data_IF_794326957678
#
_entry.id   IF_794326957678
#
_cell.length_a   1.000
_cell.length_b   1.000
_cell.length_c   1.000
_cell.angle_alpha   90.00
_cell.angle_beta   90.00
_cell.angle_gamma   90.00
#
_symmetry.space_group_name_H-M   'P 1'
#
loop_
_entity.id
_entity.type
_entity.pdbx_description
1 polymer ?
#
# COMPACT_ATOMS: atom_id res chain seq x y z
N UNK A 1 -2.91 -11.75 -5.93
CA UNK A 1 -4.29 -12.42 -5.07
C UNK A 1 -3.95 -12.82 -3.92
N UNK A 2 -4.53 -13.75 -3.31
CA UNK A 2 -4.25 -14.11 -1.79
C UNK A 2 -5.01 -15.92 -2.12
N UNK A 3 -3.83 -16.66 -1.57
CA UNK A 3 -4.11 -17.55 -1.24
C UNK A 3 -3.68 -18.02 -0.21
N UNK A 4 -4.94 -18.67 0.94
CA UNK A 4 -4.82 -19.16 2.44
C UNK A 4 -5.84 -20.32 2.74
N UNK A 5 -5.24 -20.79 3.92
CA UNK A 5 -5.99 -21.76 4.48
C UNK A 5 -5.96 -22.89 3.45
N UNK A 6 -5.06 -23.36 2.96
CA UNK A 6 -4.57 -24.29 2.20
C UNK A 6 -4.84 -25.60 3.07
N UNK A 7 -6.11 -26.65 2.92
CA UNK A 7 -5.75 -28.10 3.81
C UNK A 7 -6.38 -28.76 3.45
N UNK A 8 -6.22 -28.93 1.77
CA UNK A 8 -6.64 -30.64 1.39
C UNK A 8 -5.75 -31.52 1.21
N UNK A 9 -5.51 -31.99 0.33
CA UNK A 9 -4.16 -33.47 -0.07
C UNK A 9 -2.91 -32.37 0.31
N UNK A 10 -2.10 -33.83 0.90
CA UNK A 10 -0.76 -33.25 1.51
C UNK A 10 -0.35 -32.64 -0.27
N UNK A 11 0.68 -31.86 -0.57
CA UNK A 11 1.29 -31.15 0.65
C UNK A 11 0.40 -29.68 1.35
N UNK A 12 -0.80 -29.38 0.67
CA UNK A 12 -0.96 -28.55 1.23
C UNK A 12 -0.33 -27.04 1.52
N UNK A 13 0.21 -27.02 0.30
CA UNK A 13 1.17 -25.77 0.34
C UNK A 13 0.16 -24.75 -0.55
N UNK A 14 0.35 -23.31 -0.47
CA UNK A 14 -0.46 -22.51 -1.24
C UNK A 14 -0.17 -22.42 -2.62
N UNK A 15 1.04 -22.52 -2.59
CA UNK A 15 1.09 -23.15 -4.36
C UNK A 15 2.23 -24.12 -4.55
N UNK A 16 2.41 -24.75 -5.47
CA UNK A 16 2.97 -26.07 -5.18
C UNK A 16 3.44 -26.54 -7.18
N UNK A 17 4.90 -25.98 -7.23
CA UNK A 17 5.82 -26.77 -8.30
C UNK A 17 6.14 -27.89 -8.18
N UNK A 18 5.03 -28.97 -8.75
CA UNK A 18 5.46 -30.83 -8.59
C UNK A 18 5.44 -31.31 -9.98
N UNK A 19 6.28 -31.45 -11.05
CA UNK A 19 6.30 -31.91 -11.82
C UNK A 19 6.19 -33.62 -11.79
N UNK A 20 5.54 -34.57 -12.64
CA UNK A 20 5.33 -35.58 -12.15
C UNK A 20 6.09 -36.58 -13.27
N UNK A 21 6.51 -36.04 -14.38
CA UNK A 21 7.54 -36.62 -15.15
C UNK A 21 8.91 -35.94 -15.69
N UNK A 22 10.20 -36.85 -15.65
CA UNK A 22 11.10 -36.37 -16.13
C UNK A 22 11.47 -35.93 -17.00
N UNK A 23 10.71 -35.44 -18.46
CA UNK A 23 10.23 -34.62 -19.45
C UNK A 23 9.64 -33.34 -19.26
N UNK A 24 8.93 -33.41 -17.97
CA UNK A 24 7.91 -31.80 -18.11
C UNK A 24 9.22 -30.69 -17.57
N UNK A 25 9.17 -29.88 -17.58
CA UNK A 25 9.32 -28.19 -17.56
C UNK A 25 8.65 -27.17 -16.74
N UNK A 26 9.29 -26.37 -16.07
CA UNK A 26 8.73 -25.50 -15.54
C UNK A 26 9.86 -24.15 -16.10
N UNK A 27 9.39 -23.37 -17.05
CA UNK A 27 9.85 -22.09 -17.59
C UNK A 27 9.02 -20.92 -17.56
N UNK A 28 9.92 -20.00 -16.94
CA UNK A 28 9.21 -18.84 -16.86
C UNK A 28 8.03 -18.52 -16.26
N UNK A 29 8.03 -19.35 -15.39
CA UNK A 29 6.87 -19.28 -14.28
C UNK A 29 6.98 -18.10 -12.98
N UNK A 30 6.06 -16.86 -13.30
CA UNK A 30 5.93 -16.11 -11.86
C UNK A 30 4.95 -16.05 -11.48
N UNK A 31 5.47 -15.85 -9.92
CA UNK A 31 4.25 -15.51 -8.78
C UNK A 31 5.15 -13.83 -8.05
N UNK A 32 3.72 -13.24 -8.60
CA UNK A 32 3.96 -12.10 -8.22
C UNK A 32 2.68 -11.24 -7.28
N UNK A 33 2.96 -10.18 -6.54
CA UNK A 33 1.58 -9.08 -6.14
C UNK A 33 1.14 -10.20 -5.24
N UNK A 34 1.60 -11.10 -4.86
CA UNK A 34 0.44 -12.32 -3.83
C UNK A 34 0.64 -12.60 -2.76
N UNK A 35 -0.44 -12.31 -1.64
CA UNK A 35 -0.17 -13.12 -0.09
C UNK A 35 -0.72 -14.60 -0.26
N UNK A 36 0.24 -15.30 0.61
CA UNK A 36 0.50 -16.52 0.67
C UNK A 36 0.15 -16.62 2.12
N UNK A 37 -1.15 -16.87 2.95
CA UNK A 37 -0.99 -17.38 4.06
C UNK A 37 -1.61 -18.65 4.65
N UNK A 38 -1.41 -18.76 6.24
CA UNK A 38 -2.25 -19.64 6.72
C UNK A 38 -2.15 -21.33 6.49
N UNK A 39 -1.39 -21.35 5.44
CA UNK A 39 -1.42 -23.10 5.01
C UNK A 39 -1.33 -23.90 5.75
N UNK A 40 -1.46 -25.14 5.97
CA UNK A 40 -0.87 -25.93 6.41
C UNK A 40 0.76 -26.39 5.98
N UNK A 41 0.77 -26.35 4.35
CA UNK A 41 2.27 -26.81 4.35
C UNK A 41 3.16 -25.36 4.46
N UNK A 42 3.78 -25.39 3.18
CA UNK A 42 4.55 -24.53 3.02
C UNK A 42 3.73 -22.73 1.97
N UNK A 43 4.41 -21.90 2.13
CA UNK A 43 3.52 -21.42 1.52
C UNK A 43 3.85 -21.45 -0.39
N UNK A 44 5.07 -21.19 -0.61
CA UNK A 44 5.51 -21.90 -1.97
C UNK A 44 6.23 -23.37 -1.59
N UNK A 45 5.80 -24.23 -2.55
CA UNK A 45 7.02 -25.12 -2.57
C UNK A 45 7.67 -25.32 -4.12
N UNK A 46 8.85 -25.51 -4.27
CA UNK A 46 9.51 -26.29 -5.45
C UNK A 46 9.66 -27.94 -5.41
N UNK A 47 8.90 -28.88 -5.65
CA UNK A 47 9.18 -30.00 -5.60
C UNK A 47 9.56 -30.99 -6.76
N UNK A 48 11.11 -30.74 -7.46
CA UNK A 48 11.43 -30.88 -8.24
C UNK A 48 12.08 -32.27 -8.17
N UNK A 49 11.73 -33.35 -7.47
CA UNK A 49 12.30 -34.85 -7.58
C UNK A 49 11.88 -35.93 -9.01
N UNK A 50 11.23 -35.27 -9.39
CA UNK A 50 10.65 -36.53 -10.66
C UNK A 50 11.31 -35.75 -12.14
N UNK A 51 11.92 -34.80 -12.41
CA UNK A 51 13.03 -33.63 -13.32
C UNK A 51 13.89 -34.53 -13.57
N UNK A 52 14.42 -34.73 -14.83
CA UNK A 52 15.70 -35.16 -15.50
C UNK A 52 16.61 -33.94 -14.94
N UNK A 53 17.88 -34.76 -14.94
CA UNK A 53 19.20 -33.25 -14.42
C UNK A 53 18.45 -32.44 -15.47
N UNK A 54 18.95 -32.45 -16.38
CA UNK A 54 18.43 -31.75 -17.25
C UNK A 54 17.43 -30.54 -17.25
N UNK A 55 16.12 -31.16 -16.92
CA UNK A 55 15.20 -30.15 -17.08
C UNK A 55 15.27 -29.16 -15.65
N UNK A 56 15.63 -29.92 -14.76
CA UNK A 56 15.72 -29.65 -13.29
C UNK A 56 16.69 -28.34 -13.48
N UNK A 57 18.19 -28.44 -14.15
CA UNK A 57 19.01 -27.32 -14.11
C UNK A 57 18.18 -26.27 -14.87
N UNK A 58 17.18 -26.41 -15.68
CA UNK A 58 16.81 -25.43 -16.70
C UNK A 58 15.38 -24.91 -16.02
N UNK A 59 14.98 -24.99 -14.73
CA UNK A 59 14.19 -24.23 -14.62
C UNK A 59 14.39 -22.73 -14.42
N UNK A 60 13.34 -22.26 -14.67
CA UNK A 60 13.31 -20.61 -14.51
C UNK A 60 12.17 -20.05 -13.63
N UNK A 61 12.07 -19.43 -12.79
CA UNK A 61 11.30 -18.87 -11.97
C UNK A 61 11.36 -17.44 -11.59
N UNK A 62 10.44 -16.71 -11.25
CA UNK A 62 10.16 -15.43 -10.32
C UNK A 62 9.17 -15.46 -9.46
N UNK A 63 9.97 -15.16 -8.34
CA UNK A 63 8.95 -14.76 -7.02
C UNK A 63 9.45 -13.34 -6.56
N UNK A 64 8.50 -12.34 -7.21
CA UNK A 64 8.36 -10.86 -6.80
C UNK A 64 7.33 -10.51 -6.03
N UNK A 65 7.62 -9.43 -5.05
CA UNK A 65 6.51 -8.66 -4.39
C UNK A 65 5.43 -9.47 -3.70
N UNK A 66 6.09 -11.22 -3.09
CA UNK A 66 4.40 -11.84 -2.31
C UNK A 66 5.46 -11.68 -1.42
N UNK A 67 3.95 -11.70 -0.24
CA UNK A 67 4.07 -12.19 1.22
C UNK A 67 3.39 -13.39 1.56
N UNK A 68 4.91 -13.75 2.13
CA UNK A 68 4.31 -15.29 2.73
C UNK A 68 4.24 -15.29 4.29
N UNK A 69 3.11 -15.27 4.84
CA UNK A 69 2.91 -15.26 6.06
C UNK A 69 2.06 -16.25 7.09
N UNK A 70 2.64 -16.84 8.24
CA UNK A 70 2.14 -17.97 9.42
C UNK A 70 1.75 -19.08 8.16
N UNK A 71 2.56 -19.60 7.49
CA UNK A 71 2.15 -20.76 6.99
C UNK A 71 3.10 -21.58 8.10
N UNK A 72 2.59 -22.91 7.98
CA UNK A 72 2.66 -23.90 8.90
C UNK A 72 4.15 -24.45 9.12
N UNK A 73 4.42 -24.61 7.55
CA UNK A 73 5.85 -24.96 6.98
C UNK A 73 7.15 -23.66 6.81
N UNK A 74 7.33 -24.05 5.73
CA UNK A 74 8.46 -22.53 5.48
C UNK A 74 7.53 -21.57 4.63
N UNK A 75 8.39 -20.52 4.27
CA UNK A 75 7.55 -19.94 3.35
C UNK A 75 7.92 -20.08 2.32
N UNK A 76 9.04 -20.21 1.74
CA UNK A 76 9.52 -21.12 0.36
C UNK A 76 9.74 -21.80 0.50
N UNK A 77 10.18 -23.27 0.18
CA UNK A 77 10.60 -24.42 0.50
C UNK A 77 11.39 -24.86 -0.97
N UNK A 78 12.68 -25.38 -0.91
CA UNK A 78 13.22 -25.96 -2.33
C UNK A 78 13.75 -27.26 -2.08
N UNK A 79 13.16 -27.74 -2.66
CA UNK A 79 13.94 -29.47 -2.87
C UNK A 79 15.19 -29.65 -3.47
N UNK A 80 15.70 -28.75 -4.24
CA UNK A 80 16.97 -28.77 -5.06
C UNK A 80 17.25 -27.43 -5.38
N UNK A 81 18.54 -26.60 -5.48
CA UNK A 81 18.88 -25.57 -6.07
C UNK A 81 18.42 -25.24 -7.05
N UNK A 82 17.72 -23.91 -7.74
CA UNK A 82 17.49 -23.52 -9.15
C UNK A 82 18.03 -22.24 -9.25
N UNK A 83 18.87 -22.58 -9.92
CA UNK A 83 19.98 -21.00 -9.89
C UNK A 83 18.95 -20.03 -11.10
N UNK A 84 18.14 -20.59 -11.87
CA UNK A 84 17.05 -19.58 -12.80
C UNK A 84 16.10 -19.16 -11.83
N UNK A 85 15.92 -19.31 -10.19
CA UNK A 85 14.77 -18.62 -9.43
C UNK A 85 15.07 -17.35 -8.95
N UNK A 86 14.71 -16.68 -8.96
CA UNK A 86 14.23 -15.12 -8.57
C UNK A 86 13.92 -14.89 -7.59
N UNK A 87 14.39 -14.16 -6.56
CA UNK A 87 13.62 -14.30 -5.09
C UNK A 87 13.64 -12.70 -4.67
N UNK A 88 12.38 -11.52 -4.36
CA UNK A 88 13.14 -10.22 -4.82
C UNK A 88 10.98 -9.12 -3.83
N UNK A 89 11.87 -8.63 -3.10
CA UNK A 89 10.72 -7.58 -3.10
C UNK A 89 9.45 -8.44 -2.21
N UNK A 90 10.28 -9.28 -1.36
CA UNK A 90 8.62 -10.09 -0.75
C UNK A 90 9.10 -10.46 0.85
N UNK A 91 7.58 -10.09 1.49
CA UNK A 91 7.89 -10.71 3.21
C UNK A 91 7.64 -12.12 3.25
N UNK A 92 8.72 -12.65 4.21
CA UNK A 92 8.13 -13.75 5.08
C UNK A 92 8.39 -13.45 6.54
N UNK A 93 6.79 -13.95 6.98
CA UNK A 93 6.91 -13.56 8.32
C UNK A 93 6.28 -14.98 8.36
N UNK A 94 6.11 -14.92 9.89
CA UNK A 94 5.85 -15.60 10.76
C UNK A 94 5.63 -17.26 10.50
N UNK A 95 6.29 -17.59 9.78
CA UNK A 95 6.13 -19.09 9.27
C UNK A 95 7.13 -20.04 10.25
N UNK A 96 5.98 -20.83 10.07
CA UNK A 96 6.82 -22.36 11.09
C UNK A 96 7.62 -22.94 11.26
N UNK A 97 8.57 -22.61 10.04
CA UNK A 97 10.18 -22.93 9.69
C UNK A 97 10.99 -21.95 9.28
N UNK A 98 11.78 -21.88 8.69
CA UNK A 98 12.12 -20.92 8.06
C UNK A 98 11.36 -20.14 7.05
N UNK A 99 12.34 -18.54 7.00
CA UNK A 99 11.51 -17.77 5.43
C UNK A 99 11.95 -18.64 4.67
N UNK A 100 12.69 -19.09 4.03
CA UNK A 100 13.35 -19.73 2.78
C UNK A 100 13.74 -20.75 3.13
N UNK A 101 13.72 -21.95 2.69
CA UNK A 101 15.16 -22.88 2.76
C UNK A 101 14.94 -23.92 1.66
N UNK A 102 16.38 -23.97 1.11
CA UNK A 102 16.78 -24.62 0.08
C UNK A 102 17.49 -26.17 0.04
N UNK A 103 16.98 -27.12 0.06
CA UNK A 103 17.41 -28.65 0.90
C UNK A 103 18.74 -29.08 0.34
N UNK A 104 19.02 -29.02 -1.43
CA UNK A 104 20.00 -29.79 -1.81
C UNK A 104 21.18 -28.44 -2.20
N UNK A 105 22.40 -28.26 -2.19
CA UNK A 105 23.54 -27.78 -2.53
C UNK A 105 23.67 -27.83 -4.47
N UNK A 106 23.74 -27.24 -4.94
CA UNK A 106 24.13 -26.62 -6.58
C UNK A 106 23.81 -25.31 -7.04
N UNK A 107 24.60 -24.43 -6.16
CA UNK A 107 24.37 -22.82 -6.30
C UNK A 107 23.46 -22.28 -5.11
N UNK A 108 24.13 -21.09 -4.32
CA UNK A 108 22.85 -20.41 -3.38
C UNK A 108 21.97 -19.31 -4.10
N UNK A 109 20.94 -19.81 -3.65
CA UNK A 109 19.84 -18.70 -4.38
C UNK A 109 20.12 -17.38 -3.17
N UNK A 110 20.37 -16.63 -4.10
CA UNK A 110 20.51 -14.99 -3.53
C UNK A 110 18.96 -14.14 -3.49
N UNK A 111 18.33 -13.63 -1.85
CA UNK A 111 17.13 -13.40 -2.10
C UNK A 111 17.37 -11.75 -1.58
N UNK A 112 17.07 -11.33 -2.59
CA UNK A 112 17.11 -9.60 -2.30
C UNK A 112 15.84 -9.07 -1.94
N UNK A 113 16.56 -7.76 -1.33
CA UNK A 113 15.05 -6.54 -1.03
C UNK A 113 14.07 -7.25 -0.39
N UNK A 114 14.49 -8.49 1.13
CA UNK A 114 13.47 -8.92 0.90
C UNK A 114 13.26 -8.94 2.71
N UNK A 115 12.18 -9.01 3.20
CA UNK A 115 12.29 -9.32 4.34
C UNK A 115 11.82 -10.73 5.42
N UNK A 116 13.01 -10.92 6.22
CA UNK A 116 12.40 -12.07 7.08
C UNK A 116 12.00 -11.54 8.61
N UNK A 117 10.57 -12.00 8.98
CA UNK A 117 10.25 -11.21 10.30
C UNK A 117 9.93 -12.60 11.16
N UNK A 118 10.57 -13.42 12.58
CA UNK A 118 9.88 -14.28 13.63
C UNK A 118 9.22 -15.95 12.61
N UNK A 119 10.29 -15.93 11.67
CA UNK A 119 10.61 -17.29 11.25
C UNK A 119 11.15 -18.10 12.24
N UNK A 120 9.76 -19.10 12.94
CA UNK A 120 10.20 -20.32 13.82
C UNK A 120 11.51 -20.66 13.52
N UNK A 121 12.37 -20.86 12.51
CA UNK A 121 13.25 -21.58 12.45
C UNK A 121 14.72 -20.65 11.84
N UNK A 122 14.42 -19.45 11.89
CA UNK A 122 15.24 -18.30 11.00
C UNK A 122 14.47 -18.03 9.62
N UNK A 123 15.88 -16.69 9.28
CA UNK A 123 14.87 -16.33 7.71
C UNK A 123 15.61 -16.91 6.35
N UNK A 124 16.65 -17.69 6.48
CA UNK A 124 16.69 -18.36 5.60
C UNK A 124 17.76 -20.08 6.15
N UNK A 125 17.35 -21.48 5.43
CA UNK A 125 18.30 -22.60 5.54
C UNK A 125 18.53 -23.09 5.14
N UNK A 126 19.86 -24.22 5.01
CA UNK A 126 20.14 -24.94 3.86
C UNK A 126 21.46 -24.04 3.42
N UNK A 127 20.79 -24.24 2.12
CA UNK A 127 21.81 -23.82 1.29
C UNK A 127 20.94 -22.25 0.65
N UNK A 128 20.22 -21.45 0.93
CA UNK A 128 19.79 -20.33 1.01
C UNK A 128 20.83 -19.53 1.68
N UNK A 129 20.88 -18.30 1.15
CA UNK A 129 21.56 -17.36 1.61
C UNK A 129 20.63 -15.94 1.21
N UNK A 130 21.02 -15.21 2.25
CA UNK A 130 20.15 -13.44 2.36
C UNK A 130 21.45 -12.73 1.18
N UNK A 131 20.62 -12.07 -0.23
CA UNK A 131 21.28 -11.28 -0.51
C UNK A 131 20.91 -9.69 -0.38
N UNK A 132 21.47 -8.80 -1.21
CA UNK A 132 21.58 -7.44 -0.60
C UNK A 132 19.66 -7.34 -0.84
N UNK A 133 19.99 -5.86 -0.10
CA UNK A 133 18.67 -5.08 0.96
C UNK A 133 17.57 -6.27 1.55
N UNK A 134 17.97 -7.41 1.56
CA UNK A 134 17.48 -8.11 2.18
C UNK A 134 17.66 -7.66 4.13
N UNK A 135 16.17 -7.78 5.10
CA UNK A 135 15.94 -7.05 6.53
C UNK A 135 15.79 -8.21 7.17
N UNK A 136 16.48 -8.13 8.40
CA UNK A 136 16.37 -9.28 9.27
C UNK A 136 15.93 -8.37 10.82
N UNK A 137 15.90 -7.56 10.86
CA UNK A 137 15.60 -6.79 12.11
C UNK A 137 14.33 -5.96 12.20
N UNK A 138 13.71 -5.92 11.67
CA UNK A 138 12.75 -5.17 11.29
C UNK A 138 11.43 -5.01 11.36
N UNK A 139 10.15 -5.46 11.86
CA UNK A 139 9.19 -6.41 11.73
C UNK A 139 8.20 -4.90 11.00
N UNK A 140 7.55 -6.10 9.91
CA UNK A 140 6.27 -5.30 9.03
C UNK A 140 5.39 -5.01 10.58
N UNK A 141 4.72 -3.89 9.91
CA UNK A 141 3.66 -3.87 10.47
C UNK A 141 2.05 -3.60 9.74
N UNK A 142 1.46 -4.14 10.24
CA UNK A 142 0.17 -4.87 9.06
C UNK A 142 -0.97 -3.92 9.34
N UNK A 143 -1.83 -3.13 8.34
CA UNK A 143 -3.22 -2.47 9.31
C UNK A 143 -3.95 -2.93 10.06
N UNK A 144 -4.39 -4.10 9.03
CA UNK A 144 -5.30 -4.87 9.36
C UNK A 144 -4.69 -6.43 9.47
N UNK A 145 -4.90 -7.69 10.69
CA UNK A 145 -5.06 -8.91 10.32
C UNK A 145 -6.56 -9.53 10.22
N UNK A 146 -7.46 -8.58 10.46
CA UNK A 146 -9.14 -9.05 10.61
C UNK A 146 -9.54 -8.94 8.42
N UNK A 147 -9.70 -10.07 8.03
CA UNK A 147 -9.81 -10.86 6.64
C UNK A 147 -11.13 -10.07 6.14
N UNK A 148 -12.18 -9.45 6.99
CA UNK A 148 -12.95 -8.96 6.26
C UNK A 148 -12.71 -7.21 6.16
N UNK A 149 -11.61 -6.84 6.56
CA UNK A 149 -11.40 -6.09 6.64
C UNK A 149 -11.09 -4.91 4.84
N UNK A 150 -11.44 -3.65 4.56
CA UNK A 150 -10.83 -3.32 3.73
C UNK A 150 -9.50 -2.90 3.69
N UNK A 151 -8.85 -3.16 4.65
CA UNK A 151 -6.75 -2.94 5.10
C UNK A 151 -6.03 -4.13 5.31
N UNK A 152 -7.30 -5.28 4.92
CA UNK A 152 -6.39 -6.87 5.22
C UNK A 152 -4.89 -6.98 4.65
N UNK A 153 -3.76 -7.13 5.54
CA UNK A 153 -2.41 -7.24 5.10
C UNK A 153 -1.89 -5.70 4.14
N UNK A 154 -2.62 -5.23 4.25
CA UNK A 154 -1.97 -4.11 3.92
C UNK A 154 -0.81 -3.21 4.73
N UNK A 155 0.53 -3.38 4.01
CA UNK A 155 1.13 -2.47 5.28
C UNK A 155 0.91 -1.11 5.77
N UNK A 156 1.15 -0.96 6.97
CA UNK A 156 0.34 0.22 8.06
C UNK A 156 0.93 1.76 7.70
N UNK A 157 0.45 2.55 7.76
CA UNK A 157 0.88 3.98 7.47
C UNK A 157 2.45 4.30 8.21
N UNK A 158 2.46 3.78 9.48
CA UNK A 158 3.35 3.70 10.15
C UNK A 158 4.19 2.57 10.22
N UNK A 159 4.25 2.08 8.89
CA UNK A 159 5.12 0.61 8.83
C UNK A 159 6.91 1.24 8.29
N UNK A 160 7.74 0.55 8.74
CA UNK A 160 9.46 1.42 8.97
C UNK A 160 9.77 1.61 7.35
N UNK A 161 10.09 2.74 6.93
CA UNK A 161 10.58 3.41 5.37
C UNK A 161 11.13 1.96 5.44
N UNK A 162 12.22 1.42 5.69
CA UNK A 162 13.14 0.21 5.32
C UNK A 162 12.06 -0.47 4.37
N UNK A 163 11.08 -0.74 5.01
CA UNK A 163 10.21 -1.39 4.80
C UNK A 163 9.26 -1.48 3.68
N UNK A 164 8.47 0.33 3.51
CA UNK A 164 7.65 0.73 2.53
C UNK A 164 8.54 1.37 1.35
N UNK A 165 9.90 1.70 1.65
CA UNK A 165 10.81 2.02 0.44
C UNK A 165 12.01 1.41 0.55
N UNK A 166 11.84 -0.05 0.70
CA UNK A 166 12.79 -0.84 0.65
C UNK A 166 13.02 -1.50 -0.04
N UNK A 167 12.47 -1.56 -1.12
CA UNK A 167 12.53 -2.32 -1.85
C UNK A 167 13.63 -2.44 -3.09
N UNK A 168 13.85 -3.15 -4.03
CA UNK A 168 14.33 -3.14 -5.27
C UNK A 168 14.19 -1.58 -6.44
N UNK A 169 13.24 -1.49 -6.49
CA UNK A 169 12.62 -0.15 -6.94
C UNK A 169 12.40 1.45 -6.15
N UNK A 170 12.92 1.06 -5.30
CA UNK A 170 12.70 2.08 -3.79
C UNK A 170 11.09 2.13 -2.94
N UNK A 171 9.99 1.18 -4.03
CA UNK A 171 8.79 0.68 -3.07
C UNK A 171 8.60 0.18 -1.85
N UNK A 172 7.52 -0.85 -1.93
CA UNK A 172 7.09 -1.70 -0.33
C UNK A 172 7.39 -2.94 -1.23
N UNK A 173 8.42 -3.83 -0.15
CA UNK A 173 8.60 -5.27 -0.04
C UNK A 173 7.15 -5.63 0.25
N UNK A 174 6.40 -6.63 -0.37
CA UNK A 174 5.35 -7.81 0.07
C UNK A 174 4.46 -7.22 -0.90
N UNK A 175 3.85 -8.37 -1.03
CA UNK A 175 1.91 -7.87 -1.73
C UNK A 175 1.08 -7.01 -0.50
N UNK A 176 0.34 -6.21 -1.55
CA UNK A 176 -0.66 -5.27 -0.93
C UNK A 176 0.18 -4.33 -0.11
N UNK A 177 1.20 -3.66 -0.35
CA UNK A 177 1.35 -2.42 -0.76
C UNK A 177 0.54 -1.29 0.50
N UNK A 178 0.62 -0.83 0.82
CA UNK A 178 -0.13 0.99 1.35
C UNK A 178 -0.45 1.46 0.30
N UNK A 179 -1.36 1.41 -0.64
CA UNK A 179 -1.60 2.77 -1.63
C UNK A 179 -1.98 3.66 -0.98
N UNK A 180 -1.07 4.98 -0.21
CA UNK A 180 -1.57 6.30 -0.31
C UNK A 180 -2.87 6.04 -0.45
N UNK A 181 -3.72 7.06 -0.13
CA UNK A 181 -5.13 7.09 -0.21
C UNK A 181 -5.31 7.75 -1.40
N UNK A 182 -5.92 7.67 -2.59
CA UNK A 182 -6.23 8.78 -3.34
C UNK A 182 -6.06 10.11 -3.06
N UNK A 183 -5.28 10.89 -3.21
CA UNK A 183 -5.10 12.53 -3.02
C UNK A 183 -6.44 13.03 -2.99
N UNK A 184 -6.81 13.79 -1.96
CA UNK A 184 -8.02 14.55 -2.64
C UNK A 184 -7.71 15.65 -3.07
N UNK A 185 -8.29 15.99 -4.38
CA UNK A 185 -7.59 17.43 -4.92
C UNK A 185 -7.67 18.75 -3.96
N UNK A 186 -6.79 19.30 -3.22
CA UNK A 186 -7.13 20.21 -3.19
C UNK A 186 -6.85 19.90 -1.38
N UNK A 187 -6.76 18.66 -1.23
CA UNK A 187 -6.29 18.42 0.50
C UNK A 187 -4.90 18.81 0.39
N UNK A 188 -3.94 19.57 0.75
CA UNK A 188 -2.64 19.61 0.76
C UNK A 188 -2.23 19.50 2.37
N UNK A 189 -3.00 19.07 3.07
CA UNK A 189 -2.30 18.63 4.67
C UNK A 189 -2.74 17.39 5.01
N UNK A 190 -3.42 16.69 3.82
CA UNK A 190 -4.29 14.91 3.85
C UNK A 190 -4.70 14.63 5.21
N UNK A 191 -5.44 15.80 5.71
CA UNK A 191 -6.39 15.70 7.00
C UNK A 191 -7.65 15.02 6.47
N UNK A 192 -7.97 15.27 4.91
CA UNK A 192 -9.47 14.06 4.42
C UNK A 192 -9.98 15.70 4.46
N UNK A 193 -10.01 16.69 4.49
CA UNK A 193 -11.04 18.10 4.13
C UNK A 193 -10.08 19.26 3.32
N UNK A 194 -10.86 19.16 2.04
CA UNK A 194 -10.66 20.13 1.42
C UNK A 194 -11.20 21.95 2.22
N UNK A 195 -10.34 22.50 2.70
CA UNK A 195 -10.56 24.05 3.60
C UNK A 195 -9.71 24.92 3.64
N UNK A 196 -10.03 25.74 4.91
CA UNK A 196 -9.06 27.01 4.55
C UNK A 196 -7.72 26.33 4.95
N UNK A 197 -7.14 25.33 6.12
CA UNK A 197 -6.01 24.96 6.05
C UNK A 197 -5.21 24.48 4.65
N UNK A 198 -5.56 24.15 3.64
CA UNK A 198 -5.17 23.96 2.36
C UNK A 198 -4.85 25.03 1.62
N UNK A 199 -5.85 26.12 2.06
CA UNK A 199 -5.89 27.40 1.58
C UNK A 199 -4.66 28.05 1.93
N UNK A 200 -4.17 28.20 2.90
CA UNK A 200 -3.13 28.94 3.38
C UNK A 200 -1.61 27.93 2.99
N UNK A 201 -2.10 26.40 2.94
CA UNK A 201 -0.50 26.29 2.59
C UNK A 201 -0.60 26.47 0.91
N UNK A 202 -1.39 26.26 0.21
CA UNK A 202 -0.92 26.83 -1.36
C UNK A 202 -0.74 28.41 -0.76
N UNK A 203 -1.66 29.39 -0.48
CA UNK A 203 -0.89 30.80 -0.26
C UNK A 203 0.19 30.63 0.07
N UNK A 204 0.87 30.09 0.80
CA UNK A 204 2.02 30.34 1.62
C UNK A 204 3.22 29.98 0.63
N UNK A 205 2.77 29.14 -0.55
CA UNK A 205 3.50 28.42 -1.58
C UNK A 205 3.66 29.08 -2.90
N UNK A 206 2.48 30.34 -2.93
CA UNK A 206 1.96 30.31 -4.22
C UNK A 206 2.71 31.26 -4.95
N UNK A 207 3.21 31.02 -6.35
CA UNK A 207 3.87 31.31 -6.99
C UNK A 207 5.66 30.57 -6.84
N UNK A 208 5.46 29.67 -6.20
CA UNK A 208 6.56 28.77 -6.10
C UNK A 208 6.98 28.07 -7.22
N UNK A 209 8.43 28.02 -8.31
CA UNK A 209 8.51 27.03 -9.37
C UNK A 209 9.46 25.96 -8.46
N UNK A 210 8.31 24.61 -7.82
CA UNK A 210 9.11 23.91 -7.35
C UNK A 210 9.52 23.01 -7.89
N UNK A 211 9.62 22.57 -9.26
CA UNK A 211 10.96 21.73 -10.32
C UNK A 211 11.90 22.31 -10.43
N UNK A 212 11.89 23.90 -11.03
CA UNK A 212 13.17 24.97 -11.03
C UNK A 212 14.01 24.97 -9.42
N UNK A 213 13.45 24.67 -8.46
CA UNK A 213 14.09 24.84 -6.93
C UNK A 213 15.11 23.30 -6.70
N UNK A 214 14.42 22.52 -7.20
CA UNK A 214 14.70 21.39 -6.97
C UNK A 214 14.38 20.48 -5.99
N UNK A 215 12.91 21.10 -5.68
CA UNK A 215 12.18 20.21 -4.61
C UNK A 215 11.77 18.81 -5.00
N UNK A 216 11.68 17.87 -4.15
CA UNK A 216 11.43 16.41 -4.71
C UNK A 216 9.68 16.29 -4.97
N UNK A 217 9.63 15.91 -6.15
CA UNK A 217 8.03 15.80 -6.70
C UNK A 217 6.98 15.11 -5.27
N UNK A 218 7.55 14.35 -4.57
CA UNK A 218 7.12 13.31 -3.78
C UNK A 218 6.37 14.56 -2.62
N UNK A 219 7.07 15.58 -2.80
CA UNK A 219 6.74 16.64 -1.74
C UNK A 219 5.81 17.96 -2.23
N UNK A 220 5.39 17.80 -3.67
CA UNK A 220 4.90 19.00 -4.45
C UNK A 220 4.01 19.26 -3.81
N UNK A 221 2.55 18.35 -3.78
CA UNK A 221 1.01 18.20 -3.42
C UNK A 221 1.20 18.99 -1.63
N UNK A 222 2.19 18.84 -1.67
CA UNK A 222 2.03 18.86 0.43
C UNK A 222 2.64 20.73 0.34
N UNK A 223 2.63 21.35 -0.82
CA UNK A 223 3.51 22.65 -0.57
C UNK A 223 2.20 23.02 -1.80
N UNK A 224 1.02 22.18 -2.12
CA UNK A 224 0.00 23.04 -3.16
C UNK A 224 -0.15 22.95 -4.62
N UNK A 225 1.03 22.58 -4.89
CA UNK A 225 0.84 21.58 -6.23
C UNK A 225 -0.12 20.10 -6.57
N UNK A 226 -1.61 20.89 -6.95
CA UNK A 226 -2.48 19.49 -7.12
C UNK A 226 -2.37 18.81 -8.00
N UNK A 227 -1.58 19.87 -9.35
CA UNK A 227 -1.96 19.02 -10.94
C UNK A 227 -0.32 18.44 -11.22
N UNK A 228 0.54 18.19 -10.10
CA UNK A 228 2.01 17.99 -10.78
C UNK A 228 2.76 18.60 -11.51
N UNK A 229 2.50 19.74 -12.26
CA UNK A 229 3.18 20.61 -13.33
C UNK A 229 4.59 21.29 -12.28
N UNK A 230 4.86 21.16 -11.47
CA UNK A 230 6.22 21.81 -10.42
C UNK A 230 5.58 22.78 -10.16
N UNK A 231 4.55 23.91 -10.26
CA UNK A 231 4.02 25.11 -10.00
C UNK A 231 3.26 25.03 -9.03
N UNK A 232 3.14 25.82 -8.12
CA UNK A 232 2.04 26.58 -7.21
C UNK A 232 1.83 27.53 -8.08
N UNK A 233 0.33 27.40 -8.75
CA UNK A 233 -0.09 28.49 -9.47
C UNK A 233 -1.76 28.50 -9.49
N UNK A 234 -2.25 29.44 -10.36
CA UNK A 234 -3.72 29.45 -10.28
C UNK A 234 -4.82 28.29 -10.95
N UNK A 235 -3.80 27.72 -11.57
CA UNK A 235 -3.78 26.11 -11.71
C UNK A 235 -4.68 25.12 -10.65
N UNK A 236 -3.69 25.11 -9.88
CA UNK A 236 -3.93 24.83 -8.34
C UNK A 236 -5.32 25.37 -7.94
N UNK A 237 -4.85 26.20 -7.56
CA UNK A 237 -5.71 27.12 -6.94
C UNK A 237 -7.51 26.61 -7.36
N UNK A 238 -7.47 26.79 -8.57
CA UNK A 238 -8.75 26.27 -9.56
C UNK A 238 -9.21 24.80 -8.98
N UNK A 239 -8.16 23.86 -8.42
CA UNK A 239 -8.41 22.54 -8.25
C UNK A 239 -8.93 22.34 -6.94
N UNK A 240 -8.13 23.56 -6.18
CA UNK A 240 -8.67 23.76 -4.40
C UNK A 240 -10.21 24.26 -4.75
N UNK A 241 -10.51 25.23 -5.11
CA UNK A 241 -11.96 25.92 -5.11
C UNK A 241 -12.95 25.08 -5.57
N UNK A 242 -12.63 23.84 -6.61
CA UNK A 242 -13.81 22.92 -7.26
C UNK A 242 -13.97 22.09 -6.24
N UNK A 243 -12.87 21.80 -4.91
CA UNK A 243 -12.90 20.58 -3.83
C UNK A 243 -13.26 21.56 -2.65
N UNK A 244 -13.44 22.74 -2.77
CA UNK A 244 -13.77 23.47 -1.78
C UNK A 244 -14.77 22.59 -0.62
N UNK A 245 -14.69 22.34 0.50
CA UNK A 245 -15.96 22.08 1.56
C UNK A 245 -15.90 20.36 1.21
N UNK A 246 -15.59 20.00 0.45
CA UNK A 246 -15.49 18.51 0.28
C UNK A 246 -14.74 17.67 1.51
N UNK A 247 -15.52 16.74 2.06
CA UNK A 247 -15.19 16.14 3.42
C UNK A 247 -15.54 14.78 2.50
N UNK A 248 -13.54 13.87 2.56
CA UNK A 248 -13.93 12.14 2.34
C UNK A 248 -14.74 11.82 3.36
N UNK A 249 -16.02 11.77 2.86
CA UNK A 249 -16.95 11.15 4.09
C UNK A 249 -17.58 9.80 2.96
N UNK A 250 -17.64 8.75 3.97
CA UNK A 250 -17.93 7.86 3.34
C UNK A 250 -19.15 7.57 3.15
N UNK A 251 -19.63 6.87 2.65
CA UNK A 251 -21.93 7.32 2.10
C UNK A 251 -22.10 6.22 3.51
N UNK A 252 -21.30 5.71 4.56
CA UNK A 252 -21.97 5.38 5.62
C UNK A 252 -22.04 6.89 6.76
N UNK A 253 -20.98 7.73 6.71
CA UNK A 253 -21.60 8.22 7.92
C UNK A 253 -22.19 9.38 7.52
N UNK A 254 -22.93 9.84 5.88
CA UNK A 254 -23.93 10.47 5.10
C UNK A 254 -25.10 9.78 5.74
N UNK A 255 -25.22 8.58 5.68
CA UNK A 255 -26.69 7.85 5.81
C UNK A 255 -26.85 8.29 7.08
N UNK A 256 -26.09 7.84 8.40
CA UNK A 256 -26.55 7.59 9.40
C UNK A 256 -27.00 9.01 9.72
N UNK A 257 -26.38 10.22 9.76
CA UNK A 257 -26.84 11.11 9.97
C UNK A 257 -28.45 11.83 9.18
N UNK A 258 -28.50 11.11 8.14
CA UNK A 258 -29.46 11.01 7.72
C UNK A 258 -31.12 10.90 8.08
N UNK A 259 -30.72 9.43 8.50
CA UNK A 259 -31.40 8.22 9.06
C UNK A 259 -31.61 8.09 10.06
N UNK A 260 -30.82 8.23 11.19
CA UNK A 260 -30.73 7.62 12.65
C UNK A 260 -31.19 9.06 13.56
N UNK A 261 -31.73 9.96 13.17
CA UNK A 261 -31.86 10.88 13.84
C UNK A 261 -33.73 10.61 14.65
N UNK A 262 -34.12 9.85 13.93
CA UNK A 262 -36.15 9.52 14.42
C UNK A 262 -35.91 8.03 14.97
N UNK A 263 -35.72 8.11 16.09
CA UNK A 263 -36.51 7.33 17.42
C UNK A 263 -35.97 7.57 18.53
N UNK A 264 -36.92 8.52 19.20
CA UNK A 264 -37.66 8.22 20.04
C UNK A 264 -39.24 9.62 20.36
N UNK A 265 -40.38 8.93 19.85
CA UNK A 265 -41.86 9.85 20.19
C UNK A 265 -42.23 9.21 21.74
N UNK A 266 -42.87 10.28 22.16
CA UNK A 266 -43.00 10.18 23.71
C UNK A 266 -43.81 11.75 24.54
N UNK A 267 -44.56 12.88 23.79
CA UNK A 267 -45.14 13.66 24.72
C UNK A 267 -45.22 13.91 26.14
N UNK A 268 -44.94 15.13 26.66
CA UNK A 268 -46.01 16.28 26.73
C UNK A 268 -46.37 17.87 26.54
N UNK A 269 -46.72 18.29 26.40
CA UNK A 269 -47.62 19.53 25.68
C UNK A 269 -46.79 20.93 27.05
N UNK A 270 -46.44 22.06 26.27
CA UNK A 270 -46.98 23.09 26.66
C UNK A 270 -46.37 24.64 26.28
N UNK A 271 -46.51 25.42 25.79
CA UNK A 271 -46.25 26.33 25.09
C UNK A 271 -44.99 27.36 24.76
N UNK A 272 -44.67 28.19 23.76
CA UNK A 272 -44.12 29.33 24.02
C UNK A 272 -43.63 30.18 22.81
N UNK A 273 -43.89 31.05 21.40
CA UNK A 273 -43.98 31.67 20.67
C UNK A 273 -42.54 31.31 20.13
N UNK A 274 -42.42 32.07 18.79
CA UNK A 274 -41.38 31.96 17.85
C UNK A 274 -39.87 32.74 17.70
N UNK A 275 -38.69 32.24 17.28
CA UNK A 275 -37.75 33.03 17.45
C UNK A 275 -36.51 32.25 16.91
N UNK A 276 -36.07 31.79 15.79
CA UNK A 276 -34.71 31.14 15.30
C UNK A 276 -34.72 31.53 13.88
N UNK A 277 -33.97 32.43 13.28
CA UNK A 277 -33.54 32.49 11.90
C UNK A 277 -32.61 30.87 11.44
N UNK A 278 -33.72 30.49 10.23
CA UNK A 278 -33.41 29.35 9.24
C UNK A 278 -32.12 30.48 8.42
N UNK A 279 -31.17 30.26 8.52
CA UNK A 279 -30.46 29.59 7.44
C UNK A 279 -30.94 30.09 5.50
N UNK A 280 -30.20 31.09 5.80
CA UNK A 280 -30.61 31.48 3.94
C UNK A 280 -29.31 32.39 3.73
N UNK A 281 -28.97 32.26 2.66
CA UNK A 281 -27.53 33.26 2.34
C UNK A 281 -25.66 32.80 3.07
N UNK A 282 -25.63 32.08 1.93
CA UNK A 282 -24.27 31.56 2.18
C UNK A 282 -23.19 30.66 0.99
N UNK A 283 -23.72 31.96 -0.27
CA UNK A 283 -22.92 32.41 -1.63
C UNK A 283 -23.62 33.28 -2.04
N UNK A 284 -22.76 34.14 -2.71
CA UNK A 284 -21.72 34.68 -3.09
C UNK A 284 -20.61 36.30 -2.59
N UNK A 285 -20.37 36.20 -2.12
CA UNK A 285 -18.87 37.95 -1.51
C UNK A 285 -17.62 37.71 -1.88
N UNK A 286 -17.33 36.85 -2.73
CA UNK A 286 -16.13 35.91 -3.28
C UNK A 286 -16.02 37.20 -4.41
N UNK A 287 -16.51 37.61 -5.27
CA UNK A 287 -16.50 38.38 -6.44
C UNK A 287 -16.45 40.30 -6.58
N UNK A 288 -16.76 40.25 -5.22
CA UNK A 288 -16.45 41.21 -4.83
C UNK A 288 -15.25 42.14 -4.34
N UNK A 289 -14.20 41.77 -4.06
CA UNK A 289 -12.95 42.22 -3.30
C UNK A 289 -11.96 41.91 -4.52
N UNK A 290 -11.95 41.48 -5.50
CA UNK A 290 -10.60 41.78 -6.93
C UNK A 290 -11.45 42.60 -8.19
N UNK A 291 -12.15 43.76 -8.15
CA UNK A 291 -12.36 44.57 -9.09
C UNK A 291 -11.93 45.68 -8.28
N UNK A 292 -11.63 46.02 -7.24
CA UNK A 292 -11.73 47.23 -6.36
C UNK A 292 -9.97 46.88 -5.93
N UNK A 293 -9.07 46.14 -6.14
CA UNK A 293 -7.53 46.28 -5.67
C UNK A 293 -6.64 46.79 -7.01
N UNK A 294 -7.46 46.49 -8.13
CA UNK A 294 -6.71 46.74 -9.60
C UNK A 294 -6.64 48.27 -10.09
N UNK A 295 -7.29 49.36 -9.86
CA UNK A 295 -7.52 51.01 -9.92
C UNK A 295 -6.97 51.79 -8.76
N UNK A 296 -6.22 50.90 -7.40
CA UNK A 296 -5.37 52.22 -7.07
C UNK A 296 -3.67 52.00 -7.14
N UNK A 297 -3.25 51.49 -7.63
CA UNK A 297 -1.79 51.93 -8.76
C UNK A 297 -1.86 52.43 -9.73
N UNK A 298 -2.28 54.10 -9.86
CA UNK A 298 -1.67 55.47 -10.69
C UNK A 298 -2.79 55.98 -10.64
N UNK A 299 -1.81 56.65 -9.49
CA UNK A 299 -2.10 58.51 -9.46
C UNK A 299 -1.36 59.02 -8.66
N UNK A 300 -0.25 59.37 -9.39
CA UNK A 300 1.04 60.31 -8.73
C UNK A 300 2.26 60.63 -9.66
N UNK A 301 1.60 62.40 -10.12
CA UNK A 301 2.25 62.83 -11.05
C UNK A 301 2.70 62.65 -12.57
#
# INVERSE_FOLDING_TARGET
CIIRNTNGTAPQHGIDFEPNLATQRLIDCVVRNTIIEGNVGSGIGFWLNNLSEENRANVTATIENCSLIGNSGRGLSLSHAIPGLTVRDSLFVDNGSYGVYQQQDGGSLNIEYSVFWNNTAGAVGGYAALGTGSVTTIAPIFASADPLSSEYRYLAQNCPAAITQGASDGGYMGARPKVAAPRIPGDANEDGKVNVGDLGILAANYGRDLQAQGVDPSLWWSLGDFNDDGKVNVGDLGILAANYGSSGSSFAADYAKVFDAATEVGQSDEDVVPGTLCSGLGLPMIAGFLLAGLLLIKLEE
#
